data_IF_073856541745
#
_entry.id   IF_073856541745
#
_cell.length_a   1.000
_cell.length_b   1.000
_cell.length_c   1.000
_cell.angle_alpha   90.00
_cell.angle_beta   90.00
_cell.angle_gamma   90.00
#
_symmetry.space_group_name_H-M   'P 1'
#
loop_
_entity.id
_entity.type
_entity.pdbx_description
1 polymer ?
#
# COMPACT_ATOMS: atom_id res chain seq x y z
N UNK A 1 19.56 -3.51 -4.03
CA UNK A 1 18.71 -2.64 -3.15
C UNK A 1 17.43 -3.22 -1.96
N UNK A 2 16.79 -4.69 -1.76
CA UNK A 2 16.28 -5.31 -1.26
C UNK A 2 17.47 -5.08 0.70
N UNK A 3 18.37 -5.60 -0.03
CA UNK A 3 19.53 -5.53 1.46
C UNK A 3 20.20 -4.25 2.06
N UNK A 4 19.53 -2.84 1.20
CA UNK A 4 19.35 -1.68 1.67
C UNK A 4 18.73 -0.68 2.39
N UNK A 5 17.38 -1.55 2.06
CA UNK A 5 16.15 -1.52 2.20
C UNK A 5 16.21 -2.12 4.13
N UNK A 6 17.02 -2.92 3.95
CA UNK A 6 16.68 -3.66 5.19
C UNK A 6 17.33 -3.20 6.34
N UNK A 7 18.65 -2.72 5.92
CA UNK A 7 19.69 -2.28 6.65
C UNK A 7 18.86 -0.71 7.17
N UNK A 8 18.73 0.16 6.38
CA UNK A 8 17.56 1.30 6.80
C UNK A 8 16.65 1.12 7.40
N UNK A 9 15.54 0.10 7.00
CA UNK A 9 14.91 -0.04 8.19
C UNK A 9 15.40 -0.41 9.39
N UNK A 10 16.00 -1.18 9.54
CA UNK A 10 16.39 -1.43 10.73
C UNK A 10 17.12 -0.55 11.59
N UNK A 11 17.88 0.51 10.96
CA UNK A 11 18.60 1.39 11.91
C UNK A 11 17.37 2.74 11.89
N UNK A 12 16.27 3.06 11.13
CA UNK A 12 15.07 3.89 11.80
C UNK A 12 14.56 3.12 12.95
N UNK A 13 14.14 1.55 13.18
CA UNK A 13 13.93 1.11 13.91
C UNK A 13 14.41 1.27 15.66
N UNK A 14 16.41 1.05 15.28
CA UNK A 14 16.89 1.26 16.33
C UNK A 14 16.82 2.52 16.86
N UNK A 15 17.01 4.12 15.79
CA UNK A 15 16.55 5.07 16.22
C UNK A 15 15.47 5.64 16.64
N UNK A 16 14.22 4.70 16.84
CA UNK A 16 12.76 4.89 17.13
C UNK A 16 12.13 5.94 15.98
N UNK A 17 12.51 5.84 14.95
CA UNK A 17 12.08 6.49 13.79
C UNK A 17 10.31 5.66 13.73
N UNK A 18 9.39 6.85 14.16
CA UNK A 18 7.92 6.09 14.11
C UNK A 18 7.49 5.94 13.00
N UNK A 19 7.71 6.41 11.80
CA UNK A 19 7.20 6.15 10.52
C UNK A 19 8.99 5.42 9.88
N UNK A 20 8.06 4.41 9.36
CA UNK A 20 9.07 3.50 8.77
C UNK A 20 9.44 3.74 7.65
N UNK A 21 10.69 4.02 6.60
CA UNK A 21 11.03 4.28 5.22
C UNK A 21 9.93 3.39 4.53
N UNK A 22 9.33 4.38 3.36
CA UNK A 22 8.93 3.49 2.11
C UNK A 22 9.78 3.41 0.68
N UNK A 23 9.34 2.46 0.33
CA UNK A 23 10.43 1.94 -0.74
C UNK A 23 9.08 2.25 -2.03
N UNK A 24 10.01 2.79 -2.96
CA UNK A 24 9.27 2.98 -3.56
C UNK A 24 9.60 2.40 -5.36
N UNK A 25 8.85 2.05 -6.37
CA UNK A 25 9.07 1.62 -7.55
C UNK A 25 8.72 2.16 -8.33
N UNK A 26 9.02 3.26 -9.41
CA UNK A 26 8.42 3.46 -10.68
C UNK A 26 8.90 2.73 -11.81
N UNK A 27 7.62 2.47 -12.63
CA UNK A 27 7.91 1.64 -13.67
C UNK A 27 7.26 2.60 -15.35
N UNK A 28 8.02 2.39 -16.32
CA UNK A 28 7.15 2.62 -17.14
C UNK A 28 6.01 2.22 -18.10
N UNK A 29 5.72 1.52 -17.73
CA UNK A 29 4.67 0.90 -18.31
C UNK A 29 4.08 -0.02 -17.52
N UNK A 30 2.87 -0.16 -17.55
CA UNK A 30 1.49 -1.43 -16.94
C UNK A 30 2.12 -2.88 -16.14
N UNK A 31 2.90 -3.17 -17.75
CA UNK A 31 2.94 -4.47 -17.67
C UNK A 31 4.18 -4.69 -16.85
N UNK A 32 4.94 -3.84 -16.93
CA UNK A 32 6.50 -4.10 -16.26
C UNK A 32 5.94 -3.98 -14.58
N UNK A 33 5.24 -2.74 -14.13
CA UNK A 33 4.86 -2.59 -13.15
C UNK A 33 4.49 -3.91 -11.79
N UNK A 34 3.35 -4.35 -12.87
CA UNK A 34 2.55 -5.55 -12.87
C UNK A 34 3.54 -6.78 -12.27
N UNK A 35 4.47 -7.16 -13.33
CA UNK A 35 5.66 -8.11 -13.12
C UNK A 35 6.36 -7.86 -11.76
N UNK A 36 6.68 -6.25 -11.31
CA UNK A 36 7.62 -5.63 -10.60
C UNK A 36 6.71 -5.80 -8.94
N UNK A 37 5.83 -5.92 -9.09
CA UNK A 37 4.90 -6.17 -7.81
C UNK A 37 4.04 -7.46 -7.88
N UNK A 38 4.13 -8.38 -8.61
CA UNK A 38 4.04 -9.67 -8.22
C UNK A 38 5.35 -10.02 -7.55
N UNK A 39 6.34 -9.97 -7.82
CA UNK A 39 7.87 -10.17 -8.02
C UNK A 39 8.08 -9.83 -6.48
N UNK A 40 7.59 -8.74 -5.67
CA UNK A 40 8.05 -7.96 -4.62
C UNK A 40 6.95 -8.59 -3.79
N UNK A 41 5.44 -8.78 -3.95
CA UNK A 41 4.58 -8.96 -3.27
C UNK A 41 4.19 -10.59 -2.79
N UNK A 42 4.94 -10.93 -3.69
CA UNK A 42 4.19 -12.38 -3.73
C UNK A 42 3.07 -12.61 -5.11
N UNK A 43 3.03 -13.47 -5.31
CA UNK A 43 1.70 -14.04 -6.69
C UNK A 43 1.74 -15.56 -6.47
N UNK A 44 0.15 -15.66 -7.13
CA UNK A 44 -0.32 -17.32 -6.90
C UNK A 44 0.43 -17.86 -8.82
N UNK A 45 1.20 -18.73 -8.21
CA UNK A 45 1.19 -19.48 -9.69
C UNK A 45 0.54 -20.33 -10.05
N UNK A 46 -0.32 -20.31 -11.28
CA UNK A 46 -1.42 -22.03 -11.58
C UNK A 46 -0.11 -22.90 -12.29
N UNK A 47 -0.18 -23.57 -12.45
CA UNK A 47 0.11 -25.10 -12.69
C UNK A 47 -0.66 -25.54 -14.00
N UNK A 48 -0.22 -26.40 -14.82
CA UNK A 48 -1.04 -26.87 -15.88
C UNK A 48 -2.27 -27.99 -15.16
N UNK A 49 -1.79 -28.58 -14.00
CA UNK A 49 -2.71 -29.45 -13.70
C UNK A 49 -4.14 -29.10 -12.68
N UNK A 50 -4.06 -27.18 -12.51
CA UNK A 50 -5.25 -26.67 -11.94
C UNK A 50 -4.94 -26.41 -10.41
N UNK A 51 -3.66 -26.62 -9.91
CA UNK A 51 -3.21 -26.56 -8.82
C UNK A 51 -2.59 -24.92 -8.84
N UNK A 52 -2.77 -24.36 -8.12
CA UNK A 52 -2.22 -23.06 -7.33
C UNK A 52 -0.91 -22.90 -6.30
N UNK A 53 0.36 -22.57 -6.79
CA UNK A 53 1.52 -22.57 -5.61
C UNK A 53 1.93 -21.13 -5.53
N UNK A 54 2.00 -20.61 -4.14
CA UNK A 54 2.33 -19.01 -3.75
C UNK A 54 3.41 -19.07 -3.98
N UNK A 55 3.88 -18.33 -4.51
CA UNK A 55 5.65 -17.92 -4.99
C UNK A 55 5.91 -16.88 -4.19
N UNK A 56 6.31 -16.58 -2.85
CA UNK A 56 6.65 -15.78 -1.90
C UNK A 56 7.42 -14.82 -2.51
N UNK A 57 7.20 -13.52 -2.48
CA UNK A 57 8.18 -12.19 -2.78
C UNK A 57 9.26 -12.20 -1.83
N UNK A 58 10.44 -11.89 -2.10
CA UNK A 58 11.82 -11.97 -1.66
C UNK A 58 11.69 -11.60 -0.02
N UNK A 59 11.46 -10.46 0.11
CA UNK A 59 11.57 -9.60 1.37
C UNK A 59 10.36 -9.63 1.94
N UNK A 60 9.99 -10.41 3.30
CA UNK A 60 9.04 -10.67 4.25
C UNK A 60 8.24 -9.59 4.44
N UNK A 61 8.97 -8.49 4.51
CA UNK A 61 8.19 -6.61 5.03
C UNK A 61 7.63 -6.46 3.53
N UNK A 62 7.94 -6.63 2.44
CA UNK A 62 7.03 -6.41 1.21
C UNK A 62 5.65 -7.60 0.79
N UNK A 63 5.85 -8.77 1.55
CA UNK A 63 5.29 -9.38 1.04
C UNK A 63 3.17 -9.41 1.18
N UNK A 64 2.44 -9.69 0.19
CA UNK A 64 1.08 -9.67 0.68
C UNK A 64 0.95 -10.57 0.93
N UNK A 65 1.21 -11.57 1.48
CA UNK A 65 0.46 -12.84 1.80
C UNK A 65 1.03 -13.43 3.31
N UNK A 66 0.42 -14.67 3.81
CA UNK A 66 1.14 -14.88 5.14
C UNK A 66 1.88 -16.35 4.63
N UNK A 67 1.83 -17.17 5.74
CA UNK A 67 3.10 -18.32 5.66
C UNK A 67 2.18 -19.24 4.84
N UNK A 68 1.00 -19.43 4.95
CA UNK A 68 0.29 -20.08 4.52
C UNK A 68 -0.51 -19.91 3.11
N UNK A 69 -0.41 -18.81 2.63
CA UNK A 69 -0.68 -18.16 1.37
C UNK A 69 -1.61 -17.03 1.36
N UNK A 70 -2.29 -16.89 2.30
CA UNK A 70 -3.66 -16.08 2.25
C UNK A 70 -3.03 -15.29 2.16
N UNK A 71 -3.92 -13.95 1.72
CA UNK A 71 -4.04 -12.43 1.66
C UNK A 71 -4.05 -11.96 2.53
N UNK A 72 -3.13 -10.88 3.20
CA UNK A 72 -2.70 -10.16 4.28
C UNK A 72 -3.85 -9.03 3.87
N UNK A 73 -4.82 -9.09 5.05
CA UNK A 73 -6.21 -8.02 4.98
C UNK A 73 -5.45 -6.54 4.71
N UNK A 74 -4.23 -6.25 5.82
CA UNK A 74 -3.93 -4.95 5.13
C UNK A 74 -2.24 -5.36 4.61
N UNK A 75 -2.54 -4.65 3.77
CA UNK A 75 -1.25 -5.14 1.97
C UNK A 75 -0.25 -4.14 2.57
N UNK A 76 1.25 -5.10 2.29
CA UNK A 76 1.96 -3.86 2.59
C UNK A 76 3.01 -3.36 1.37
N UNK A 77 2.70 -3.94 0.30
CA UNK A 77 3.02 -3.43 -1.25
C UNK A 77 1.88 -3.48 -1.78
N UNK A 78 1.55 -2.01 -2.26
CA UNK A 78 0.44 -1.44 -2.84
C UNK A 78 1.32 -1.45 -4.34
N UNK A 79 -0.01 -1.64 -5.72
CA UNK A 79 0.44 -1.37 -7.26
C UNK A 79 -0.45 -0.30 -7.38
N UNK A 80 -0.12 0.69 -7.90
CA UNK A 80 -0.56 2.02 -8.34
C UNK A 80 -0.51 2.49 -9.94
N UNK A 81 -1.28 2.53 -10.64
CA UNK A 81 -1.18 2.93 -12.31
C UNK A 81 -2.55 4.06 -11.89
N UNK A 82 -2.67 4.33 -13.67
CA UNK A 82 -3.61 5.38 -13.39
C UNK A 82 -4.81 4.90 -13.53
N UNK A 83 -5.24 3.86 -14.04
CA UNK A 83 -6.29 3.33 -13.42
C UNK A 83 -7.26 3.14 -12.63
N UNK A 84 -5.76 2.97 -11.69
CA UNK A 84 -6.39 2.66 -10.39
C UNK A 84 -6.47 3.99 -9.18
N UNK A 85 -5.67 4.69 -9.52
CA UNK A 85 -5.86 6.00 -9.00
C UNK A 85 -7.50 6.79 -9.48
N UNK A 86 -8.13 6.39 -10.59
CA UNK A 86 -8.90 7.32 -11.05
C UNK A 86 -10.30 5.56 -10.18
N UNK A 87 -10.14 4.82 -10.03
CA UNK A 87 -11.25 3.50 -10.26
C UNK A 87 -11.16 3.59 -8.26
N UNK A 88 -10.02 3.38 -7.83
CA UNK A 88 -9.85 3.20 -6.12
C UNK A 88 -9.60 1.74 -5.99
N UNK A 89 -9.67 0.79 -7.43
CA UNK A 89 -9.86 -0.47 -7.14
C UNK A 89 -8.15 -1.38 -6.19
N UNK A 90 -7.56 -0.39 -6.25
CA UNK A 90 -6.41 -0.68 -5.31
C UNK A 90 -6.90 -1.09 -4.17
N UNK A 91 -8.06 -0.85 -3.60
CA UNK A 91 -9.12 -0.92 -2.30
C UNK A 91 -9.31 -1.87 -2.21
N UNK A 92 -9.47 -3.04 -1.79
CA UNK A 92 -10.63 -4.40 -1.97
C UNK A 92 -11.39 -4.61 -0.63
N UNK A 93 -12.35 -4.87 -0.67
CA UNK A 93 -13.28 -4.95 0.48
C UNK A 93 -12.69 -5.93 1.71
N UNK A 94 -11.76 -6.63 1.46
CA UNK A 94 -11.06 -7.27 2.84
C UNK A 94 -10.46 -5.81 3.23
N UNK A 95 -9.72 -4.79 2.68
CA UNK A 95 -8.97 -3.80 3.29
C UNK A 95 -9.61 -3.12 3.83
N UNK A 96 -10.90 -2.43 3.45
CA UNK A 96 -11.71 -1.90 4.15
C UNK A 96 -12.74 -2.39 5.17
N UNK A 97 -12.73 -4.06 5.29
CA UNK A 97 -13.22 -4.58 6.46
C UNK A 97 -11.82 -4.14 7.26
N UNK A 98 -10.52 -4.45 7.44
CA UNK A 98 -10.01 -4.29 7.88
C UNK A 98 -9.12 -3.29 8.69
N UNK A 99 -9.88 -2.28 7.80
CA UNK A 99 -9.38 -0.62 8.22
C UNK A 99 -10.81 0.04 8.77
N UNK A 100 -11.23 -0.48 8.60
CA UNK A 100 -13.23 0.21 9.88
C UNK A 100 -13.02 1.06 10.31
N UNK A 101 -11.88 0.94 11.73
CA UNK A 101 -11.70 2.11 12.38
C UNK A 101 -11.39 3.29 12.10
N UNK A 102 -10.00 3.28 10.77
CA UNK A 102 -9.55 4.19 10.48
C UNK A 102 -9.82 4.85 9.35
N UNK A 103 -11.30 4.16 8.88
CA UNK A 103 -11.70 4.94 7.80
C UNK A 103 -12.63 5.75 8.40
N UNK A 104 -13.43 4.97 9.70
CA UNK A 104 -14.33 6.15 10.62
C UNK A 104 -13.51 7.38 11.44
N UNK A 105 -12.25 6.73 11.84
CA UNK A 105 -11.32 8.40 11.85
C UNK A 105 -10.96 9.32 10.89
N UNK A 106 -10.69 8.83 9.31
CA UNK A 106 -10.63 9.43 8.71
C UNK A 106 -11.72 10.45 8.42
N UNK A 107 -13.21 9.92 7.97
CA UNK A 107 -14.34 10.57 7.86
C UNK A 107 -14.37 11.69 9.26
N UNK A 108 -14.55 11.71 10.38
CA UNK A 108 -14.58 11.98 11.33
C UNK A 108 -13.26 13.52 11.37
N UNK A 109 -12.42 13.45 10.72
CA UNK A 109 -11.12 14.50 10.19
C UNK A 109 -12.18 15.03 9.29
N UNK A 110 -12.15 14.43 7.96
CA UNK A 110 -13.32 15.60 7.63
C UNK A 110 -13.98 16.41 7.93
N UNK A 111 -14.68 15.97 9.05
CA UNK A 111 -16.08 16.78 9.46
C UNK A 111 -15.44 17.40 10.47
N UNK A 112 -14.61 17.61 11.13
CA UNK A 112 -13.94 18.49 11.79
C UNK A 112 -13.36 19.79 11.25
N UNK A 113 -12.29 19.20 9.53
CA UNK A 113 -11.81 20.53 8.95
C UNK A 113 -13.11 21.07 8.10
N UNK A 114 -14.13 20.06 8.01
CA UNK A 114 -15.08 20.96 6.44
C UNK A 114 -15.84 21.39 7.10
N UNK A 115 -17.19 20.57 8.33
CA UNK A 115 -17.84 20.80 8.50
C UNK A 115 -19.27 20.10 8.08
N UNK A 116 -18.54 19.66 6.95
CA UNK A 116 -19.82 18.74 5.87
C UNK A 116 -19.97 16.97 6.60
N UNK A 117 -20.54 17.04 6.85
CA UNK A 117 -21.39 15.72 7.11
C UNK A 117 -21.55 14.33 5.62
N UNK A 118 -22.10 15.17 4.71
CA UNK A 118 -22.19 14.40 3.56
C UNK A 118 -20.98 14.32 2.73
N UNK A 119 -19.86 15.17 2.65
CA UNK A 119 -18.67 14.95 2.02
C UNK A 119 -18.10 13.47 2.81
N UNK A 120 -18.27 13.62 4.35
CA UNK A 120 -17.45 12.90 5.00
C UNK A 120 -18.55 10.71 4.72
N UNK A 121 -19.78 11.56 4.32
CA UNK A 121 -20.26 9.97 3.85
C UNK A 121 -20.09 9.54 2.96
N UNK A 122 -19.62 10.58 1.93
CA UNK A 122 -19.79 9.77 0.66
C UNK A 122 -18.22 9.72 0.08
N UNK A 123 -17.22 9.31 1.10
CA UNK A 123 -15.67 9.11 0.75
C UNK A 123 -15.84 8.58 -0.54
N UNK A 124 -15.24 8.87 -1.65
CA UNK A 124 -14.83 7.94 -2.50
C UNK A 124 -13.45 6.62 -2.44
N UNK A 125 -13.50 6.49 -3.13
CA UNK A 125 -12.73 4.86 -3.09
C UNK A 125 -11.29 5.76 -3.18
N UNK A 126 -11.09 6.79 -4.30
CA UNK A 126 -10.06 7.92 -4.96
C UNK A 126 -9.58 8.08 -3.63
N UNK A 127 -10.32 8.88 -2.72
CA UNK A 127 -10.08 9.63 -1.76
C UNK A 127 -9.65 8.90 -0.51
N UNK A 128 -10.19 7.83 -0.34
CA UNK A 128 -9.47 6.55 0.41
C UNK A 128 -8.00 6.03 -0.03
N UNK A 129 -7.51 6.19 -1.44
CA UNK A 129 -6.54 5.16 -1.86
C UNK A 129 -5.44 6.85 -1.78
N UNK A 130 -5.62 8.15 -1.52
CA UNK A 130 -4.99 9.04 -1.60
C UNK A 130 -4.91 9.32 0.32
N UNK A 131 -5.87 9.06 0.76
CA UNK A 131 -5.74 8.61 2.07
C UNK A 131 -4.18 7.90 2.74
N UNK A 132 -4.89 6.76 2.12
CA UNK A 132 -3.67 5.31 2.08
C UNK A 132 -2.21 6.14 1.60
N UNK A 133 -2.29 6.93 0.53
CA UNK A 133 -0.83 7.22 0.13
C UNK A 133 0.26 8.18 0.91
N UNK A 134 -0.91 9.18 1.48
CA UNK A 134 -0.54 10.63 2.16
C UNK A 134 -0.51 9.67 4.01
N UNK A 135 -1.04 8.81 4.02
CA UNK A 135 -0.42 8.52 5.53
C UNK A 135 0.44 6.70 5.65
N UNK A 136 1.26 6.44 4.30
CA UNK A 136 2.23 5.40 4.25
C UNK A 136 3.23 5.56 6.00
N UNK A 137 3.05 4.22 6.08
CA UNK A 137 3.95 4.06 7.30
C UNK A 137 3.45 4.65 9.05
N UNK A 138 2.10 5.58 8.61
CA UNK A 138 1.92 6.22 9.77
C UNK A 138 1.11 5.05 10.85
N UNK A 139 1.36 5.14 12.29
CA UNK A 139 0.77 4.01 12.64
C UNK A 139 -0.40 4.76 12.99
N UNK A 140 -1.39 3.64 13.06
CA UNK A 140 -3.03 3.77 13.62
C UNK A 140 -4.06 4.61 12.36
N UNK A 141 -3.24 4.94 10.98
CA UNK A 141 -3.53 5.41 9.67
C UNK A 141 -3.58 4.53 8.76
N UNK A 142 -4.73 5.05 7.69
CA UNK A 142 -5.05 4.26 6.40
C UNK A 142 -4.18 3.42 5.72
N UNK A 143 -2.52 4.00 5.68
CA UNK A 143 -1.41 3.49 5.18
C UNK A 143 -0.19 2.85 6.20
N UNK A 144 -0.58 3.01 7.17
CA UNK A 144 0.11 2.21 8.28
C UNK A 144 0.65 0.59 7.90
N UNK A 145 0.33 -0.04 7.33
CA UNK A 145 0.60 -1.34 6.46
C UNK A 145 1.88 -1.24 5.59
N UNK A 146 1.73 -0.01 4.79
CA UNK A 146 2.48 0.34 3.32
C UNK A 146 3.76 0.27 3.72
N UNK A 147 4.87 -0.51 3.00
CA UNK A 147 6.20 -0.64 3.02
C UNK A 147 6.58 -0.26 1.53
N UNK A 148 6.29 -0.37 0.85
CA UNK A 148 6.12 -0.35 -0.75
C UNK A 148 5.24 -0.02 -1.59
N UNK A 149 5.40 0.91 -2.58
CA UNK A 149 4.57 1.09 -3.66
C UNK A 149 5.23 0.97 -5.21
N UNK A 150 5.09 0.26 -5.78
CA UNK A 150 5.28 0.12 -7.00
C UNK A 150 3.91 0.95 -8.14
N UNK A 151 4.70 1.92 -8.77
CA UNK A 151 3.72 2.82 -9.70
C UNK A 151 4.16 3.10 -10.68
N UNK A 152 3.48 3.33 -11.90
CA UNK A 152 3.23 3.52 -13.34
C UNK A 152 3.23 4.82 -13.58
N UNK A 153 4.30 5.44 -13.87
CA UNK A 153 4.55 6.87 -14.37
C UNK A 153 4.70 7.76 -12.99
N UNK A 154 5.47 8.80 -12.68
CA UNK A 154 5.49 9.57 -11.69
C UNK A 154 4.31 9.85 -10.96
N UNK A 155 4.03 9.20 -9.53
CA UNK A 155 2.63 9.80 -8.99
C UNK A 155 2.65 10.98 -8.66
N UNK A 156 1.39 11.39 -9.58
CA UNK A 156 1.01 12.90 -9.98
C UNK A 156 1.22 13.80 -8.66
N UNK A 157 0.84 15.21 -9.27
CA UNK A 157 0.70 16.30 -7.62
C UNK A 157 -0.02 15.97 -6.62
N UNK A 158 0.56 16.21 -5.73
CA UNK A 158 0.30 15.96 -4.34
C UNK A 158 0.41 14.73 -3.44
N UNK A 159 1.51 13.80 -3.55
CA UNK A 159 1.93 13.37 -2.43
C UNK A 159 3.00 13.64 -2.12
N UNK A 160 2.56 14.01 -0.65
CA UNK A 160 4.24 14.63 0.01
C UNK A 160 4.37 13.27 0.88
N UNK A 161 5.17 12.13 0.43
CA UNK A 161 5.82 11.32 1.07
C UNK A 161 7.16 11.83 1.65
N UNK A 162 7.02 12.55 2.64
CA UNK A 162 8.12 12.59 3.82
C UNK A 162 9.08 11.84 3.96
N UNK A 163 8.73 10.55 3.79
CA UNK A 163 9.33 9.18 4.31
C UNK A 163 9.67 8.20 2.82
N UNK A 164 9.62 8.81 1.45
CA UNK A 164 10.64 8.11 0.39
C UNK A 164 12.08 8.37 0.86
N UNK A 165 12.65 6.87 1.19
CA UNK A 165 14.24 6.71 0.95
C UNK A 165 14.39 6.28 -0.33
N UNK A 166 13.98 5.43 -1.14
CA UNK A 166 14.52 5.25 -2.40
C UNK A 166 13.56 5.38 -3.36
#
# INVERSE_FOLDING_TARGET
LYGHYEKTFDLWVKAKISVPPCFIVVCNNTSASKLVYDYISGFQQQHEDGTSKLVPGRLPLFRNHDEHGNPLGRPRTLLIDSEQLESGEALDDNFRSMASDEIERFRSEIIERTGDRQQAANITDQELLREVMNTVGKAGRLGDSIRCVVSVSMLTEGWDANTVTH
#
